data_IF_093311940991
#
_entry.id   IF_093311940991
#
_cell.length_a   1.000
_cell.length_b   1.000
_cell.length_c   1.000
_cell.angle_alpha   90.00
_cell.angle_beta   90.00
_cell.angle_gamma   90.00
#
_symmetry.space_group_name_H-M   'P 1'
#
loop_
_entity.id
_entity.type
_entity.pdbx_description
1 polymer ?
#
# COMPACT_ATOMS: atom_id res chain seq x y z
N UNK A 1 -2.68 -15.79 9.95
CA UNK A 1 -2.04 -15.73 8.19
C UNK A 1 -1.20 -14.85 7.86
N UNK A 2 -0.32 -15.94 7.09
CA UNK A 2 0.97 -15.07 6.38
C UNK A 2 1.28 -14.35 5.09
N UNK A 3 1.83 -13.17 5.15
CA UNK A 3 1.39 -12.28 4.25
C UNK A 3 0.86 -12.75 2.09
N UNK A 4 2.10 -13.58 2.81
CA UNK A 4 2.15 -14.49 0.98
C UNK A 4 0.53 -15.45 0.82
N UNK A 5 -0.19 -15.73 2.14
CA UNK A 5 -1.62 -16.26 1.95
C UNK A 5 -3.02 -14.99 1.93
N UNK A 6 -2.69 -14.20 2.38
CA UNK A 6 -3.45 -12.92 2.33
C UNK A 6 -2.23 -11.37 1.93
N UNK A 7 -2.41 -11.24 0.38
CA UNK A 7 -2.06 -10.68 -0.25
C UNK A 7 -3.05 -8.80 -0.41
N UNK A 8 -3.93 -8.92 0.33
CA UNK A 8 -4.57 -7.79 0.83
C UNK A 8 -5.32 -7.67 2.19
N UNK A 9 -4.62 -6.63 2.63
CA UNK A 9 -4.44 -6.34 3.92
C UNK A 9 -4.22 -4.59 4.16
N UNK A 10 -4.40 -4.61 5.65
CA UNK A 10 -4.26 -3.00 5.79
C UNK A 10 -3.64 -3.27 7.37
N UNK A 11 -3.12 -2.15 7.70
CA UNK A 11 -1.78 -2.41 8.99
C UNK A 11 -2.01 -0.55 9.32
N UNK A 12 -2.11 -0.02 10.75
CA UNK A 12 -2.03 1.17 11.04
C UNK A 12 -0.70 0.89 11.87
N UNK A 13 0.27 1.70 11.03
CA UNK A 13 1.49 1.83 12.31
C UNK A 13 1.29 3.30 13.07
N UNK A 14 2.32 3.59 13.97
CA UNK A 14 2.31 4.79 14.66
C UNK A 14 3.66 5.29 15.68
N UNK A 15 3.84 6.27 15.65
CA UNK A 15 5.48 6.63 15.48
C UNK A 15 5.54 6.47 16.77
N UNK A 16 6.74 5.57 17.14
CA UNK A 16 7.46 4.49 18.06
C UNK A 16 8.10 5.80 19.09
N UNK A 17 7.48 6.20 20.06
CA UNK A 17 8.06 6.67 21.21
C UNK A 17 8.98 5.86 22.18
N UNK A 18 9.00 4.44 21.56
CA UNK A 18 10.11 3.49 22.76
C UNK A 18 10.98 3.18 22.36
N UNK A 19 12.34 3.18 22.78
CA UNK A 19 13.79 2.52 22.33
C UNK A 19 13.81 1.06 21.50
N UNK A 20 12.81 0.18 22.27
CA UNK A 20 12.86 -1.29 22.56
C UNK A 20 12.67 -1.84 20.77
N UNK A 21 11.65 -1.01 19.89
CA UNK A 21 11.61 -1.00 18.93
C UNK A 21 12.64 -0.99 17.48
N UNK A 22 12.83 -1.99 17.36
CA UNK A 22 14.05 -1.99 16.16
C UNK A 22 13.74 -2.32 14.35
N UNK A 23 14.29 -1.76 13.81
CA UNK A 23 14.64 -1.53 12.45
C UNK A 23 15.49 -2.33 11.89
N UNK A 24 15.57 -3.49 10.84
CA UNK A 24 17.11 -4.23 10.81
C UNK A 24 17.08 -3.74 9.19
N UNK A 25 18.10 -2.87 9.22
CA UNK A 25 18.58 -1.83 7.90
C UNK A 25 19.33 -2.92 6.97
N UNK A 26 19.85 -4.29 7.95
CA UNK A 26 20.77 -5.36 7.10
C UNK A 26 20.43 -6.48 8.22
N UNK A 27 21.33 -7.49 8.03
CA UNK A 27 21.76 -8.64 9.04
C UNK A 27 22.28 -7.88 9.89
N UNK A 28 22.99 -7.11 10.11
CA UNK A 28 24.16 -7.21 10.88
C UNK A 28 23.76 -5.58 11.75
N UNK A 29 22.98 -4.62 10.90
CA UNK A 29 22.82 -3.04 11.43
C UNK A 29 21.14 -2.91 11.93
N UNK A 30 21.31 -2.14 12.74
CA UNK A 30 19.79 -2.64 13.84
C UNK A 30 20.04 -1.06 14.26
N UNK A 31 18.75 -0.01 13.86
CA UNK A 31 18.41 1.19 14.11
C UNK A 31 17.04 1.59 14.92
N UNK A 32 16.92 2.32 15.83
CA UNK A 32 16.15 2.47 16.43
C UNK A 32 14.48 2.82 14.96
N UNK A 33 13.28 2.07 15.53
CA UNK A 33 12.39 2.12 14.72
C UNK A 33 11.45 3.92 14.46
N UNK A 34 11.32 4.56 13.91
CA UNK A 34 10.52 5.65 14.10
C UNK A 34 9.17 5.24 13.74
N UNK A 35 8.95 4.30 13.29
CA UNK A 35 7.19 3.40 13.32
C UNK A 35 7.18 2.49 13.68
N UNK A 36 6.23 2.31 14.72
CA UNK A 36 6.02 0.67 15.17
C UNK A 36 4.23 0.23 14.92
N UNK A 37 3.95 -0.84 14.44
CA UNK A 37 2.56 -1.33 14.52
C UNK A 37 2.41 -2.68 14.02
N UNK A 38 1.28 -3.36 14.36
CA UNK A 38 0.47 -4.76 14.05
C UNK A 38 -0.03 -4.68 12.56
N UNK A 39 -0.58 -5.99 11.74
CA UNK A 39 -1.02 -5.63 10.96
C UNK A 39 -2.48 -6.08 11.61
N UNK A 40 -3.90 -5.70 10.49
CA UNK A 40 -5.13 -5.20 11.20
C UNK A 40 -5.06 -7.13 11.71
N UNK A 41 -5.75 -7.29 12.52
CA UNK A 41 -6.43 -8.37 13.33
C UNK A 41 -7.74 -8.85 12.15
N UNK A 42 -8.40 -7.91 12.28
CA UNK A 42 -9.87 -8.39 11.24
C UNK A 42 -9.20 -8.72 10.05
N UNK A 43 -7.94 -8.51 9.41
CA UNK A 43 -7.70 -9.28 8.58
C UNK A 43 -6.80 -10.61 8.71
N UNK A 44 -6.89 -10.65 10.26
CA UNK A 44 -5.63 -11.88 10.33
C UNK A 44 -4.46 -11.96 10.91
N UNK A 45 -3.65 -10.78 10.17
CA UNK A 45 -2.32 -10.15 10.59
C UNK A 45 -1.98 -9.64 11.77
N UNK A 46 -2.44 -10.21 12.80
CA UNK A 46 -1.93 -9.44 14.11
C UNK A 46 -0.77 -9.87 14.58
N UNK A 47 -0.19 -11.10 13.91
CA UNK A 47 0.94 -12.05 14.13
C UNK A 47 1.99 -11.35 13.13
N UNK A 48 1.88 -9.98 12.18
CA UNK A 48 2.94 -9.45 11.33
C UNK A 48 2.89 -8.24 12.04
N UNK A 49 4.51 -8.02 12.78
CA UNK A 49 5.01 -6.66 12.84
C UNK A 49 5.54 -6.07 12.10
N UNK A 50 5.11 -4.56 12.48
CA UNK A 50 5.54 -3.51 11.06
C UNK A 50 6.74 -2.49 11.59
N UNK A 51 7.57 -2.75 10.79
CA UNK A 51 8.61 -1.51 11.60
C UNK A 51 9.37 -1.10 10.32
N UNK A 52 9.26 0.72 10.74
CA UNK A 52 9.59 1.97 10.00
C UNK A 52 10.28 2.42 10.54
N UNK A 53 11.10 3.26 9.50
CA UNK A 53 12.39 4.40 9.46
C UNK A 53 12.22 5.57 8.59
N UNK A 54 12.15 7.22 8.88
CA UNK A 54 12.15 7.55 8.00
C UNK A 54 13.35 7.72 7.82
N UNK A 55 14.26 7.47 6.29
CA UNK A 55 15.47 7.65 5.77
C UNK A 55 15.46 8.28 4.19
N UNK A 56 16.23 9.05 3.39
CA UNK A 56 16.98 9.62 2.58
C UNK A 56 16.92 8.50 1.70
N UNK A 57 16.47 8.13 0.35
CA UNK A 57 16.92 7.39 -0.30
C UNK A 57 18.46 7.63 -1.29
N UNK A 58 18.89 6.29 -0.78
CA UNK A 58 20.23 6.43 -1.29
C UNK A 58 20.70 6.80 -2.70
N UNK A 59 19.45 6.08 -3.96
CA UNK A 59 19.30 6.07 -5.13
C UNK A 59 19.04 7.64 -5.75
N UNK A 60 17.82 8.11 -4.94
CA UNK A 60 16.76 9.52 -5.65
C UNK A 60 17.78 10.63 -4.83
N UNK A 61 18.02 10.73 -3.65
CA UNK A 61 17.80 11.42 -2.97
C UNK A 61 16.88 12.00 -2.10
N UNK A 62 15.47 11.59 -1.89
CA UNK A 62 14.26 11.44 -1.88
C UNK A 62 14.06 11.18 -0.51
N UNK A 63 13.06 11.93 0.67
CA UNK A 63 12.59 11.41 1.71
C UNK A 63 11.92 9.79 1.36
N UNK A 64 11.95 8.84 2.14
CA UNK A 64 11.45 7.45 1.79
C UNK A 64 11.29 6.98 3.33
N UNK A 65 9.86 6.32 3.06
CA UNK A 65 9.84 5.92 4.45
C UNK A 65 10.31 4.29 4.42
N UNK A 66 11.12 3.52 4.66
CA UNK A 66 11.97 2.12 4.57
C UNK A 66 10.85 1.44 5.83
N UNK A 67 10.57 0.70 5.29
CA UNK A 67 9.31 -0.81 6.10
C UNK A 67 9.72 -2.15 6.37
N UNK A 68 9.71 -2.92 7.40
CA UNK A 68 10.03 -3.87 7.41
C UNK A 68 8.65 -5.08 7.88
N UNK A 69 8.20 -5.48 7.49
CA UNK A 69 7.06 -6.59 7.54
C UNK A 69 7.71 -7.32 8.50
N UNK A 70 7.24 -8.45 9.44
CA UNK A 70 7.82 -9.32 10.27
C UNK A 70 6.61 -10.21 11.07
N UNK A 71 6.76 -11.46 9.75
CA UNK A 71 5.71 -12.55 9.77
C UNK A 71 6.27 -13.23 10.77
N UNK A 72 5.56 -13.80 12.08
CA UNK A 72 5.65 -14.88 12.92
C UNK A 72 4.91 -15.87 12.61
N UNK A 73 3.95 -15.89 11.72
CA UNK A 73 2.77 -16.72 12.02
C UNK A 73 3.25 -18.02 11.82
N UNK A 74 4.30 -18.80 11.15
CA UNK A 74 5.25 -19.63 10.88
C UNK A 74 5.75 -20.08 12.15
N UNK A 75 5.58 -20.86 13.07
CA UNK A 75 6.32 -21.53 14.18
C UNK A 75 7.84 -21.52 13.86
N UNK A 76 8.80 -21.35 14.87
CA UNK A 76 10.32 -21.44 14.30
C UNK A 76 10.94 -20.78 13.22
N UNK A 77 9.70 -20.08 12.31
CA UNK A 77 10.29 -19.54 10.84
C UNK A 77 9.83 -17.91 11.16
N UNK A 78 10.98 -16.90 11.27
CA UNK A 78 10.19 -14.98 10.64
C UNK A 78 10.82 -14.83 9.46
N UNK A 79 10.06 -14.94 8.87
CA UNK A 79 10.00 -14.25 7.81
C UNK A 79 9.71 -12.52 7.54
N UNK A 80 10.81 -11.99 7.13
CA UNK A 80 11.22 -10.67 6.51
C UNK A 80 11.30 -9.98 5.45
N UNK A 81 9.78 -8.86 5.26
CA UNK A 81 9.67 -8.36 3.87
C UNK A 81 9.35 -7.05 4.04
N UNK A 82 10.32 -6.31 3.39
CA UNK A 82 11.22 -5.34 2.96
C UNK A 82 10.19 -4.55 1.96
N UNK A 83 9.46 -3.21 2.30
CA UNK A 83 8.90 -2.43 1.73
C UNK A 83 9.24 -0.87 1.71
N UNK A 84 9.04 -0.20 0.49
CA UNK A 84 9.78 1.23 0.87
C UNK A 84 8.81 1.91 -0.16
N UNK A 85 8.30 3.25 1.09
CA UNK A 85 6.87 4.00 0.66
C UNK A 85 7.60 5.41 0.24
N UNK A 86 7.57 5.86 -0.88
CA UNK A 86 7.76 7.70 -1.37
C UNK A 86 6.46 8.04 -1.48
N UNK A 87 7.12 9.62 -0.76
CA UNK A 87 6.27 10.39 -1.31
C UNK A 87 5.29 10.89 -2.75
N UNK A 88 3.84 10.76 -2.11
CA UNK A 88 3.22 10.85 -3.95
C UNK A 88 3.20 12.17 -4.10
N UNK A 89 4.29 12.14 -4.98
CA UNK A 89 4.37 13.78 -5.54
C UNK A 89 3.37 14.09 -6.75
N UNK A 90 2.48 13.54 -7.07
CA UNK A 90 1.26 13.79 -7.95
C UNK A 90 0.09 13.41 -6.65
N UNK A 91 -0.15 13.79 -5.63
CA UNK A 91 -1.17 14.10 -4.65
C UNK A 91 -2.32 15.02 -5.29
N UNK A 92 -3.31 14.91 -6.07
CA UNK A 92 -4.09 15.90 -6.32
C UNK A 92 -5.28 16.13 -5.32
N UNK A 93 -5.97 15.14 -4.82
CA UNK A 93 -6.91 15.20 -4.11
C UNK A 93 -6.83 14.15 -2.90
N UNK A 94 -7.79 14.55 -1.65
CA UNK A 94 -7.83 14.06 -0.15
C UNK A 94 -8.04 12.53 -0.19
N UNK A 95 -8.53 11.95 -1.19
CA UNK A 95 -8.44 10.22 -1.34
C UNK A 95 -7.37 9.76 -1.61
N UNK A 96 -6.57 10.37 -2.09
CA UNK A 96 -5.06 9.71 -2.71
C UNK A 96 -4.42 9.67 -1.17
N UNK A 97 -3.10 8.22 -1.14
CA UNK A 97 -2.64 8.09 -0.62
C UNK A 97 -1.00 9.36 -0.85
N UNK A 98 -0.81 9.97 0.85
CA UNK A 98 0.28 10.53 0.71
C UNK A 98 2.11 9.74 0.67
N UNK A 99 1.86 8.46 0.51
CA UNK A 99 3.01 7.51 0.09
C UNK A 99 2.78 6.70 -0.49
N UNK A 100 3.57 6.23 -1.66
CA UNK A 100 3.69 4.79 -2.16
C UNK A 100 4.37 4.09 -2.48
N UNK A 101 4.21 3.01 -2.84
CA UNK A 101 5.12 2.68 -3.14
C UNK A 101 5.18 0.54 -3.33
N UNK A 102 6.32 -0.25 -2.94
CA UNK A 102 6.08 -1.34 -2.97
C UNK A 102 6.75 -2.08 -2.26
N UNK A 103 5.92 -3.46 -1.64
CA UNK A 103 6.58 -4.18 -0.75
C UNK A 103 6.88 -5.58 -1.90
N UNK A 104 8.66 -6.22 -1.35
CA UNK A 104 9.05 -7.20 -2.51
C UNK A 104 8.84 -8.55 -1.23
N UNK A 105 8.12 -9.58 -1.67
CA UNK A 105 7.54 -10.88 -1.09
C UNK A 105 9.01 -11.98 -1.17
N UNK A 106 9.76 -11.40 -2.11
CA UNK A 106 10.86 -12.48 -2.33
C UNK A 106 12.18 -11.29 -2.38
N UNK A 107 13.22 -11.81 -2.12
CA UNK A 107 14.17 -11.42 -2.19
C UNK A 107 14.92 -11.11 -3.51
N UNK A 108 14.71 -11.93 -4.24
CA UNK A 108 14.95 -11.89 -5.62
C UNK A 108 13.78 -10.19 -6.32
N UNK A 109 14.95 -10.18 -7.13
CA UNK A 109 14.38 -8.83 -8.16
C UNK A 109 13.72 -8.75 -8.61
N UNK A 110 12.82 -9.80 -9.56
CA UNK A 110 11.86 -10.02 -10.24
C UNK A 110 11.19 -10.77 -9.60
N UNK A 111 11.08 -10.78 -8.20
CA UNK A 111 9.77 -11.40 -7.46
C UNK A 111 8.32 -10.96 -7.46
N UNK A 112 7.32 -11.87 -6.90
CA UNK A 112 6.42 -11.32 -6.65
C UNK A 112 6.18 -9.83 -5.46
N UNK A 113 5.48 -8.68 -5.90
CA UNK A 113 5.42 -7.29 -5.54
C UNK A 113 3.87 -7.28 -4.61
N UNK A 114 3.96 -6.56 -3.97
CA UNK A 114 2.53 -5.96 -3.73
C UNK A 114 2.99 -4.25 -3.86
N UNK A 115 1.71 -3.42 -3.98
CA UNK A 115 1.38 -2.29 -3.70
C UNK A 115 1.43 -1.99 -2.64
N UNK A 116 2.17 -1.07 -1.88
CA UNK A 116 1.75 -0.04 -0.90
C UNK A 116 1.27 1.01 -1.24
N UNK A 117 0.19 1.64 -0.13
CA UNK A 117 -0.58 2.98 -0.14
C UNK A 117 -0.44 3.35 1.26
N UNK A 118 0.57 4.52 1.67
CA UNK A 118 0.32 5.08 3.05
C UNK A 118 -0.20 6.35 3.15
N UNK A 119 -1.15 6.96 4.20
CA UNK A 119 -1.65 7.94 4.24
C UNK A 119 -1.70 8.06 5.60
N UNK A 120 -0.95 9.59 5.82
CA UNK A 120 -0.72 10.01 7.25
C UNK A 120 -2.13 10.50 8.03
N UNK A 121 -2.51 10.04 8.83
CA UNK A 121 -3.29 10.39 9.56
C UNK A 121 -3.19 10.82 10.73
N UNK A 122 -3.83 11.86 11.46
CA UNK A 122 -3.52 11.93 13.51
C UNK A 122 -4.79 11.33 13.73
N UNK A 123 -4.76 10.76 14.91
CA UNK A 123 -5.66 10.56 15.61
C UNK A 123 -6.14 11.77 16.42
N UNK A 124 -7.70 11.36 17.73
CA UNK A 124 -7.86 12.31 18.59
C UNK A 124 -6.85 13.14 19.43
N UNK A 125 -5.89 12.07 19.79
CA UNK A 125 -5.34 12.64 20.76
C UNK A 125 -4.03 13.34 20.34
N UNK A 126 -3.89 14.44 19.19
CA UNK A 126 -2.78 14.77 18.21
C UNK A 126 -1.61 13.70 17.74
N UNK A 127 -1.30 12.07 17.84
CA UNK A 127 -0.60 11.36 18.07
C UNK A 127 -0.77 11.00 16.53
N UNK A 128 0.58 11.39 15.64
CA UNK A 128 0.03 10.90 14.24
C UNK A 128 0.69 8.99 13.85
N UNK A 129 -0.17 8.59 12.60
CA UNK A 129 0.01 7.17 12.66
C UNK A 129 0.09 7.12 11.20
N UNK A 130 0.48 6.29 10.48
CA UNK A 130 0.93 5.88 8.50
C UNK A 130 -0.27 4.64 9.15
N UNK A 131 -1.45 4.95 8.34
CA UNK A 131 -2.51 3.60 7.78
C UNK A 131 -1.80 3.04 6.25
N UNK A 132 -1.06 2.61 6.49
CA UNK A 132 -0.89 1.11 5.29
C UNK A 132 -1.98 0.36 4.87
N UNK A 133 -2.36 0.35 3.21
CA UNK A 133 -2.90 -0.51 2.62
C UNK A 133 -2.10 -1.28 1.73
N UNK A 134 -1.66 -2.56 1.96
CA UNK A 134 -1.40 -3.59 1.55
C UNK A 134 -2.47 -4.32 0.27
N UNK A 135 -2.33 -4.05 -1.15
CA UNK A 135 -2.54 -4.55 -2.06
C UNK A 135 -2.05 -5.35 -3.39
N UNK A 136 -2.48 -6.30 -4.14
CA UNK A 136 -1.38 -7.22 -5.33
C UNK A 136 -0.82 -5.50 -6.13
N UNK A 137 0.06 -5.92 -6.67
CA UNK A 137 0.36 -4.97 -7.40
C UNK A 137 0.23 -5.74 -9.16
N UNK A 138 -1.14 -4.77 -9.47
CA UNK A 138 -1.75 -4.42 -10.94
C UNK A 138 -0.41 -3.66 -11.67
N UNK A 139 0.25 -4.53 -12.24
CA UNK A 139 0.66 -3.54 -13.74
C UNK A 139 -0.35 -2.56 -14.23
N UNK A 140 0.16 -1.22 -14.95
CA UNK A 140 -0.99 -0.56 -15.16
C UNK A 140 -1.28 -0.82 -16.73
N UNK A 141 -1.30 -1.88 -17.40
CA UNK A 141 -1.88 -2.44 -18.39
C UNK A 141 -3.21 -3.12 -17.94
N UNK A 142 -3.09 -3.43 -17.15
CA UNK A 142 -4.64 -3.74 -16.72
C UNK A 142 -5.67 -3.03 -16.18
N UNK A 143 -4.82 -1.57 -15.81
CA UNK A 143 -5.67 -0.69 -15.04
C UNK A 143 -6.63 -0.03 -16.22
N UNK A 144 -6.05 -0.06 -17.28
CA UNK A 144 -6.92 1.17 -18.74
C UNK A 144 -8.30 0.30 -19.07
N UNK A 145 -8.32 -1.12 -18.76
CA UNK A 145 -9.36 -1.52 -18.89
C UNK A 145 -10.66 -1.53 -18.16
N UNK A 146 -10.23 -1.44 -16.95
CA UNK A 146 -11.74 -1.05 -16.12
C UNK A 146 -12.01 0.03 -15.75
N UNK A 147 -11.68 1.27 -16.56
CA UNK A 147 -12.08 2.72 -16.46
C UNK A 147 -12.52 2.84 -17.36
N UNK A 148 -12.49 1.98 -18.92
CA UNK A 148 -13.38 2.37 -19.92
C UNK A 148 -14.61 1.84 -19.81
N UNK A 149 -14.63 0.65 -19.13
CA UNK A 149 -16.46 0.10 -18.86
C UNK A 149 -17.24 1.02 -18.01
N UNK A 150 -17.22 2.31 -16.54
CA UNK A 150 -17.48 3.25 -16.39
C UNK A 150 -18.21 3.97 -16.75
N UNK A 151 -17.69 4.78 -18.14
CA UNK A 151 -18.53 6.05 -18.25
C UNK A 151 -18.91 5.66 -19.72
N UNK A 152 -20.20 4.87 -19.89
CA UNK A 152 -21.17 4.95 -20.74
C UNK A 152 -22.57 5.92 -20.21
N UNK A 153 -22.28 7.15 -20.47
CA UNK A 153 -23.35 7.98 -20.11
C UNK A 153 -24.50 7.08 -20.26
N UNK A 154 -25.80 6.50 -19.88
CA UNK A 154 -27.43 6.31 -20.24
C UNK A 154 -27.51 7.71 -21.27
N UNK A 155 -28.18 7.32 -22.08
CA UNK A 155 -29.40 8.37 -22.68
C UNK A 155 -30.57 7.66 -22.91
N UNK A 156 -31.46 7.30 -21.83
CA UNK A 156 -33.06 7.34 -22.30
C UNK A 156 -33.45 7.58 -23.86
N UNK A 157 -34.12 6.67 -24.53
CA UNK A 157 -35.35 6.82 -25.32
C UNK A 157 -36.09 7.89 -25.24
N UNK A 158 -36.07 8.80 -26.59
CA UNK A 158 -37.29 9.45 -27.02
C UNK A 158 -37.70 8.71 -28.25
N UNK A 159 -39.03 8.80 -28.49
CA UNK A 159 -39.76 8.13 -29.54
C UNK A 159 -39.99 9.37 -30.67
N UNK A 160 -40.06 8.73 -31.41
CA UNK A 160 -40.96 9.29 -33.14
C UNK A 160 -41.67 10.45 -33.33
N UNK A 161 -42.14 10.73 -34.80
CA UNK A 161 -42.09 9.71 -36.19
C UNK A 161 -41.69 10.61 -36.75
N UNK A 162 -41.63 9.87 -38.94
CA UNK A 162 -42.32 10.48 -39.71
C UNK A 162 -41.37 11.66 -40.63
N UNK A 163 -40.53 11.67 -41.43
CA UNK A 163 -41.35 12.13 -42.88
C UNK A 163 -40.30 11.21 -44.15
N UNK A 164 -40.63 11.09 -44.85
CA UNK A 164 -40.00 10.87 -46.37
C UNK A 164 -38.66 9.37 -46.49
N UNK A 165 -39.38 8.40 -47.05
CA UNK A 165 -39.55 8.20 -48.84
C UNK A 165 -39.77 7.15 -49.35
N UNK A 166 -41.25 7.46 -50.02
CA UNK A 166 -41.63 5.91 -51.00
C UNK A 166 -41.24 6.73 -52.64
N UNK A 167 -40.61 5.70 -52.73
CA UNK A 167 -39.91 5.55 -54.31
C UNK A 167 -41.00 4.89 -55.53
N UNK A 168 -41.98 5.57 -56.69
CA UNK A 168 -42.96 4.80 -57.45
C UNK A 168 -42.62 3.66 -58.10
#
# INVERSE_FOLDING_TARGET
MSITTKRNFNASIFQNKSDKNVFNKSKTEKVKADYHGNGSDKDGMDKVEINGIKELSKNSGKKQISLVFIDRTVEGTTSFYNGKLFPNDRKEQDGQPDFTGVLNLDKETNGPKLRLAGWLKKTKKDDAYLSISVSEYKNKEEAAEDQAAAEAPALETAGAPADSDFPF
#
